data_IF_527411937734
#
_entry.id   IF_527411937734
#
_cell.length_a   1.000
_cell.length_b   1.000
_cell.length_c   1.000
_cell.angle_alpha   90.00
_cell.angle_beta   90.00
_cell.angle_gamma   90.00
#
_symmetry.space_group_name_H-M   'P 1'
#
loop_
_entity.id
_entity.type
_entity.pdbx_description
1 polymer ?
#
# COMPACT_ATOMS: atom_id res chain seq x y z
N UNK A 1 13.44 48.19 -47.38
CA UNK A 1 12.93 47.98 -46.05
C UNK A 1 11.84 47.52 -45.63
N UNK A 2 11.96 46.35 -44.82
CA UNK A 2 13.19 45.13 -44.04
C UNK A 2 12.54 43.88 -44.29
N UNK A 3 13.54 43.12 -45.20
CA UNK A 3 13.79 41.46 -45.05
C UNK A 3 14.51 41.06 -44.02
N UNK A 4 15.17 42.31 -43.09
CA UNK A 4 15.42 41.98 -41.87
C UNK A 4 14.32 41.17 -40.67
N UNK A 5 13.37 41.95 -40.49
CA UNK A 5 12.05 41.53 -40.09
C UNK A 5 12.03 40.23 -39.84
N UNK A 6 11.74 39.37 -41.10
CA UNK A 6 11.61 37.70 -41.39
C UNK A 6 12.63 36.81 -41.32
N UNK A 7 13.96 37.56 -41.52
CA UNK A 7 14.94 36.85 -40.96
C UNK A 7 15.23 36.93 -38.87
N UNK A 8 15.02 38.10 -38.66
CA UNK A 8 14.74 38.14 -37.02
C UNK A 8 13.84 37.24 -36.42
N UNK A 9 12.92 36.60 -37.40
CA UNK A 9 11.43 36.19 -36.49
C UNK A 9 12.08 34.35 -37.07
N UNK A 10 12.99 34.09 -38.37
CA UNK A 10 13.08 32.78 -38.53
C UNK A 10 14.50 32.50 -37.77
N UNK A 11 15.54 33.38 -37.41
CA UNK A 11 16.54 33.40 -36.21
C UNK A 11 15.92 32.98 -35.08
N UNK A 12 14.91 33.16 -34.38
CA UNK A 12 14.33 33.03 -33.25
C UNK A 12 13.69 31.67 -33.02
N UNK A 13 13.23 31.27 -34.24
CA UNK A 13 12.15 29.79 -34.23
C UNK A 13 13.53 29.07 -34.47
N UNK A 14 14.65 28.53 -34.49
CA UNK A 14 15.88 28.08 -34.74
C UNK A 14 16.58 27.42 -33.21
N UNK A 15 16.44 28.40 -32.49
CA UNK A 15 16.92 28.45 -31.47
C UNK A 15 16.23 27.38 -30.21
N UNK A 16 14.86 27.72 -30.73
CA UNK A 16 14.03 27.08 -29.52
C UNK A 16 14.14 25.52 -29.90
N UNK A 17 14.40 24.93 -30.98
CA UNK A 17 14.43 23.72 -32.47
C UNK A 17 15.52 22.99 -31.54
N UNK A 18 16.58 23.67 -30.37
CA UNK A 18 17.96 22.90 -30.22
C UNK A 18 17.85 22.12 -29.02
N UNK A 19 17.48 21.01 -28.86
CA UNK A 19 17.68 20.46 -27.88
C UNK A 19 18.31 20.47 -26.95
N UNK A 20 18.40 20.79 -25.50
CA UNK A 20 19.20 21.45 -24.71
C UNK A 20 20.42 20.41 -24.17
N UNK A 21 21.89 20.69 -23.78
CA UNK A 21 23.24 20.14 -23.54
C UNK A 21 22.98 18.67 -22.92
N UNK A 22 21.53 18.54 -21.79
CA UNK A 22 20.97 17.74 -20.95
C UNK A 22 20.54 16.50 -21.52
N UNK A 23 20.56 16.84 -22.87
CA UNK A 23 20.61 15.12 -23.73
C UNK A 23 21.21 14.25 -23.64
N UNK A 24 23.02 15.08 -23.77
CA UNK A 24 24.35 14.60 -23.77
C UNK A 24 25.08 13.62 -22.84
N UNK A 25 24.06 13.86 -21.03
CA UNK A 25 24.32 13.72 -20.29
C UNK A 25 23.88 12.56 -19.63
N UNK A 26 22.58 11.98 -20.10
CA UNK A 26 21.96 10.47 -20.27
C UNK A 26 22.79 8.99 -20.48
N UNK A 27 24.35 9.23 -21.36
CA UNK A 27 24.89 8.48 -21.42
C UNK A 27 25.90 7.77 -20.50
N UNK A 28 25.97 8.84 -19.33
CA UNK A 28 26.58 8.87 -17.80
C UNK A 28 26.23 8.66 -16.66
N UNK A 29 24.64 9.17 -16.55
CA UNK A 29 24.05 9.12 -15.33
C UNK A 29 22.73 8.43 -16.26
N UNK A 30 22.19 6.91 -15.61
CA UNK A 30 20.95 6.36 -15.77
C UNK A 30 20.01 7.01 -15.71
N UNK A 31 19.09 6.69 -16.82
CA UNK A 31 17.86 7.33 -16.43
C UNK A 31 17.19 7.74 -15.18
N UNK A 32 17.26 9.30 -14.66
CA UNK A 32 16.29 9.25 -13.55
C UNK A 32 14.88 8.61 -13.85
N UNK A 33 14.48 7.57 -12.51
CA UNK A 33 13.24 6.40 -12.42
C UNK A 33 12.00 7.68 -12.26
N UNK A 34 11.63 7.75 -13.74
CA UNK A 34 10.59 8.42 -13.65
C UNK A 34 9.37 7.52 -13.03
N UNK A 35 9.02 7.93 -11.65
CA UNK A 35 7.84 7.49 -10.50
C UNK A 35 7.03 7.84 -12.15
N UNK A 36 5.98 6.67 -11.92
CA UNK A 36 4.99 6.89 -12.82
C UNK A 36 3.68 8.18 -12.09
N UNK A 37 3.71 9.32 -13.47
CA UNK A 37 3.18 10.43 -12.35
C UNK A 37 1.74 9.69 -12.54
N UNK A 38 0.99 9.22 -10.92
CA UNK A 38 -0.59 8.74 -10.77
C UNK A 38 -0.92 9.50 -11.22
N UNK A 39 -2.13 9.29 -12.34
CA UNK A 39 -3.49 9.67 -12.57
C UNK A 39 -4.36 9.82 -11.47
N UNK A 40 -3.96 9.33 -10.24
CA UNK A 40 -5.05 9.22 -9.05
C UNK A 40 -5.76 10.89 -8.87
N UNK A 41 -6.76 10.94 -8.84
CA UNK A 41 -7.57 12.40 -8.59
C UNK A 41 -6.92 12.86 -7.60
N UNK A 42 -6.76 14.11 -7.18
CA UNK A 42 -6.10 15.02 -6.34
C UNK A 42 -7.09 15.04 -5.06
N UNK A 43 -8.55 14.57 -5.19
CA UNK A 43 -9.14 14.40 -3.90
C UNK A 43 -9.21 13.73 -3.18
N UNK A 44 -8.58 11.99 -3.47
CA UNK A 44 -8.24 10.83 -3.12
C UNK A 44 -7.51 10.96 -1.69
N UNK A 45 -6.64 12.06 -1.76
CA UNK A 45 -5.80 11.75 -0.98
C UNK A 45 -4.22 11.61 -1.37
N UNK A 46 -3.13 11.71 -0.49
CA UNK A 46 -2.22 10.80 -0.83
C UNK A 46 -1.93 9.60 -0.82
N UNK A 47 -2.06 8.23 -0.94
CA UNK A 47 -1.54 7.16 0.25
C UNK A 47 -0.01 7.68 0.44
N UNK A 48 -0.39 7.35 2.08
CA UNK A 48 0.82 7.56 3.05
C UNK A 48 2.16 6.55 2.58
N UNK A 49 3.05 7.32 2.23
CA UNK A 49 4.37 6.16 1.29
C UNK A 49 4.39 5.12 2.73
N UNK A 50 4.39 4.02 2.71
CA UNK A 50 4.00 2.51 3.28
C UNK A 50 2.80 2.06 3.40
N UNK A 51 1.63 2.86 2.87
CA UNK A 51 0.66 2.07 2.35
C UNK A 51 0.14 1.39 1.37
N UNK A 52 1.24 0.67 0.85
CA UNK A 52 1.13 -0.73 -0.14
C UNK A 52 0.62 -1.81 0.49
N UNK A 53 -0.66 -2.48 0.69
CA UNK A 53 -0.89 -3.48 1.83
C UNK A 53 -0.26 -4.77 1.20
N UNK A 54 0.17 -4.79 0.24
CA UNK A 54 0.33 -6.43 0.06
C UNK A 54 1.81 -6.10 -0.53
N UNK A 55 2.66 -5.35 -0.33
CA UNK A 55 4.09 -5.70 -0.76
C UNK A 55 4.84 -6.03 0.01
N UNK A 56 4.92 -6.45 1.50
CA UNK A 56 5.21 -7.71 2.25
C UNK A 56 5.22 -8.76 1.73
N UNK A 57 3.56 -9.12 1.23
CA UNK A 57 3.48 -10.39 0.85
C UNK A 57 4.06 -10.69 -0.27
N UNK A 58 4.25 -9.92 -1.84
CA UNK A 58 5.04 -9.56 -2.88
C UNK A 58 6.33 -9.96 -2.26
N UNK A 59 7.30 -9.57 -1.74
CA UNK A 59 8.48 -9.37 -1.42
C UNK A 59 8.94 -10.96 -0.71
N UNK A 60 7.72 -11.58 0.20
CA UNK A 60 8.00 -13.16 0.60
C UNK A 60 7.76 -13.50 -0.72
N UNK A 61 7.10 -13.31 -1.66
CA UNK A 61 6.59 -14.88 -2.32
C UNK A 61 7.99 -14.27 -3.44
N UNK A 62 8.02 -13.18 -3.62
CA UNK A 62 9.52 -13.28 -4.96
C UNK A 62 10.88 -13.58 -3.83
N UNK A 63 10.83 -13.74 -2.63
CA UNK A 63 12.23 -14.44 -2.23
C UNK A 63 11.78 -16.14 -2.46
N UNK A 64 10.47 -16.68 -1.95
CA UNK A 64 10.33 -18.16 -2.13
C UNK A 64 10.68 -18.24 -3.74
N UNK A 65 10.40 -17.22 -4.40
CA UNK A 65 10.45 -17.96 -5.99
C UNK A 65 12.13 -17.76 -6.44
N UNK A 66 13.00 -17.09 -5.68
CA UNK A 66 13.66 -16.90 -5.52
C UNK A 66 14.76 -18.39 -5.67
N UNK A 67 14.18 -18.50 -4.21
CA UNK A 67 14.83 -19.91 -3.80
C UNK A 67 14.41 -21.25 -4.08
N UNK A 68 13.03 -21.24 -4.85
CA UNK A 68 12.31 -22.41 -5.93
C UNK A 68 13.19 -22.67 -6.87
N UNK A 69 13.64 -21.19 -7.62
CA UNK A 69 14.78 -21.27 -9.13
C UNK A 69 16.10 -21.61 -7.86
N UNK A 70 16.17 -22.02 -6.92
CA UNK A 70 17.97 -22.47 -6.86
C UNK A 70 18.72 -21.79 -6.15
N UNK A 71 18.43 -20.03 -6.26
CA UNK A 71 18.90 -19.08 -5.43
C UNK A 71 19.76 -19.37 -3.76
N UNK A 72 20.97 -19.20 -3.65
CA UNK A 72 21.27 -19.22 -2.03
C UNK A 72 20.50 -18.19 -1.39
N UNK A 73 20.36 -18.41 0.09
CA UNK A 73 19.02 -17.61 0.74
C UNK A 73 19.91 -16.30 0.47
N UNK A 74 21.39 -15.90 0.77
CA UNK A 74 22.02 -14.45 0.51
C UNK A 74 21.59 -14.15 -0.68
N UNK A 75 21.61 -14.24 -1.63
CA UNK A 75 21.47 -13.86 -3.00
C UNK A 75 20.42 -13.32 -3.20
N UNK A 76 19.15 -14.77 -2.89
CA UNK A 76 17.58 -14.07 -3.01
C UNK A 76 17.21 -12.86 -2.15
N UNK A 77 17.79 -13.00 -0.65
CA UNK A 77 17.30 -12.51 0.39
C UNK A 77 17.58 -10.44 -0.47
N UNK A 78 19.29 -10.85 -1.67
CA UNK A 78 19.59 -8.76 -1.99
C UNK A 78 19.17 -8.96 -3.21
N UNK A 79 18.34 -9.85 -3.79
CA UNK A 79 17.58 -9.68 -4.96
C UNK A 79 15.84 -8.51 -4.52
N UNK A 80 15.40 -9.81 -3.65
CA UNK A 80 14.05 -9.12 -3.18
C UNK A 80 14.39 -7.80 -2.07
N UNK A 81 15.30 -7.51 -1.76
CA UNK A 81 15.45 -5.97 -0.81
C UNK A 81 15.43 -4.76 -1.98
N UNK A 82 15.78 -5.06 -3.18
CA UNK A 82 15.84 -3.86 -4.11
C UNK A 82 14.37 -3.66 -4.42
N UNK A 83 13.34 -4.53 -4.22
CA UNK A 83 11.74 -4.26 -4.57
C UNK A 83 11.11 -3.91 -3.22
N UNK A 84 11.47 -4.68 -2.28
CA UNK A 84 11.11 -4.61 -0.83
C UNK A 84 10.28 -3.65 -0.49
N UNK A 85 9.51 -2.94 0.44
CA UNK A 85 9.41 -1.98 1.17
C UNK A 85 10.13 -1.79 2.21
N UNK A 86 10.88 -0.40 2.10
CA UNK A 86 11.65 0.41 2.66
C UNK A 86 11.96 -0.60 4.45
N UNK A 87 11.46 -0.79 5.18
CA UNK A 87 11.95 -1.77 6.48
C UNK A 87 12.39 -2.73 6.21
N UNK A 88 11.56 -3.40 5.31
CA UNK A 88 11.81 -4.60 4.90
C UNK A 88 13.41 -5.52 4.36
N UNK A 89 13.52 -4.28 3.09
CA UNK A 89 13.91 -4.20 2.57
C UNK A 89 15.91 -3.75 2.70
N UNK A 90 16.15 -3.09 3.88
CA UNK A 90 17.26 -2.65 4.74
C UNK A 90 17.21 -4.38 5.43
N UNK A 91 16.05 -4.77 6.38
CA UNK A 91 16.48 -6.25 6.79
C UNK A 91 17.23 -7.35 5.88
N UNK A 92 16.29 -7.45 4.74
CA UNK A 92 16.64 -8.10 3.98
C UNK A 92 18.71 -7.75 3.89
N UNK A 93 18.75 -6.72 2.95
CA UNK A 93 19.71 -6.18 2.56
C UNK A 93 20.85 -6.61 3.20
N UNK A 94 20.69 -6.29 4.81
CA UNK A 94 21.82 -6.55 6.01
C UNK A 94 22.20 -7.80 6.36
N UNK A 95 20.87 -9.10 6.09
CA UNK A 95 21.12 -10.14 6.30
C UNK A 95 21.84 -10.69 4.53
N UNK A 96 21.47 -10.10 3.83
CA UNK A 96 22.15 -10.87 2.46
C UNK A 96 24.06 -10.54 2.72
N UNK A 97 24.20 -9.62 3.37
CA UNK A 97 25.40 -8.89 3.16
C UNK A 97 26.32 -9.30 4.07
N UNK A 98 25.76 -9.70 5.38
CA UNK A 98 26.38 -10.84 6.26
C UNK A 98 26.43 -12.47 6.17
N UNK A 99 25.01 -13.15 5.71
CA UNK A 99 25.51 -13.93 5.01
C UNK A 99 26.91 -14.35 3.84
N UNK A 100 26.35 -13.23 2.71
CA UNK A 100 27.68 -13.46 1.86
C UNK A 100 29.00 -13.31 2.34
N UNK A 101 29.43 -13.06 3.62
CA UNK A 101 30.29 -12.66 4.44
C UNK A 101 30.70 -13.57 5.24
N UNK A 102 29.86 -14.71 4.89
CA UNK A 102 29.44 -16.02 5.66
C UNK A 102 29.32 -16.05 7.13
N UNK A 103 28.71 -15.12 7.79
CA UNK A 103 28.47 -14.95 8.83
C UNK A 103 27.37 -16.16 9.48
N UNK A 104 26.92 -16.38 10.75
CA UNK A 104 25.81 -17.44 11.35
C UNK A 104 24.66 -16.71 10.96
N UNK A 105 24.07 -17.58 10.48
CA UNK A 105 22.63 -17.31 9.81
C UNK A 105 21.16 -17.07 10.96
N UNK A 106 21.52 -17.24 12.31
CA UNK A 106 21.27 -16.50 13.57
C UNK A 106 21.18 -15.14 13.72
N UNK A 107 22.43 -14.93 13.36
CA UNK A 107 23.08 -12.89 13.75
C UNK A 107 22.77 -12.57 12.57
N UNK A 108 23.05 -12.97 11.05
CA UNK A 108 22.40 -12.54 9.54
C UNK A 108 21.00 -12.22 9.82
N UNK A 109 19.95 -12.60 10.64
CA UNK A 109 18.67 -12.62 10.66
C UNK A 109 18.54 -11.94 12.00
N UNK A 110 19.34 -11.51 12.79
CA UNK A 110 19.30 -10.68 14.13
C UNK A 110 18.40 -9.20 13.61
N UNK A 111 17.63 -8.78 14.08
CA UNK A 111 16.69 -7.50 14.16
C UNK A 111 16.81 -6.80 15.02
N UNK A 112 16.40 -5.40 14.99
CA UNK A 112 16.24 -4.73 16.28
C UNK A 112 14.78 -5.03 16.66
N UNK A 113 14.19 -4.44 18.24
CA UNK A 113 12.79 -4.78 19.12
C UNK A 113 12.05 -3.80 18.24
N UNK A 114 12.39 -2.48 17.72
CA UNK A 114 12.16 -1.70 16.82
C UNK A 114 11.29 -1.83 15.43
N UNK A 115 11.71 -2.60 15.21
CA UNK A 115 12.13 -2.68 13.30
C UNK A 115 10.01 -3.67 13.14
N UNK A 116 9.91 -3.15 11.95
CA UNK A 116 8.52 -3.20 11.30
C UNK A 116 8.09 -5.06 11.78
N UNK A 117 7.03 -5.34 12.38
CA UNK A 117 6.67 -6.31 12.57
C UNK A 117 6.52 -7.53 10.98
N UNK A 118 6.50 -7.41 9.94
CA UNK A 118 7.01 -7.87 8.49
C UNK A 118 8.31 -8.48 8.69
N UNK A 119 9.35 -7.64 8.81
CA UNK A 119 10.78 -7.70 9.01
C UNK A 119 11.25 -8.63 10.58
N UNK A 120 10.13 -8.37 11.36
CA UNK A 120 10.51 -9.51 12.49
C UNK A 120 9.80 -10.78 12.12
N UNK A 121 8.69 -10.82 11.75
CA UNK A 121 8.43 -12.29 11.72
C UNK A 121 8.97 -13.21 10.22
N UNK A 122 9.75 -12.75 9.75
CA UNK A 122 10.42 -13.14 8.04
C UNK A 122 11.70 -13.59 9.30
N UNK A 123 12.20 -12.68 9.84
CA UNK A 123 13.58 -13.26 10.94
C UNK A 123 13.48 -14.46 11.35
N UNK A 124 12.28 -14.13 12.61
CA UNK A 124 12.17 -15.29 13.12
C UNK A 124 11.46 -16.75 12.61
N UNK A 125 10.91 -16.38 11.38
CA UNK A 125 10.96 -17.75 10.36
C UNK A 125 12.29 -18.14 10.03
N UNK A 126 13.20 -17.14 9.43
CA UNK A 126 14.30 -17.28 8.92
C UNK A 126 15.28 -18.15 9.91
N UNK A 127 15.13 -17.77 11.02
CA UNK A 127 16.04 -18.57 12.03
C UNK A 127 16.09 -19.32 12.00
N UNK A 128 14.69 -20.23 12.82
CA UNK A 128 14.13 -21.43 12.93
C UNK A 128 14.13 -22.55 11.79
N UNK A 129 14.06 -22.13 10.31
CA UNK A 129 14.23 -22.78 8.91
C UNK A 129 16.36 -22.89 9.47
N UNK A 130 16.68 -22.08 9.57
CA UNK A 130 18.31 -22.27 9.71
C UNK A 130 18.74 -23.13 10.83
N UNK A 131 18.20 -22.89 11.89
CA UNK A 131 18.41 -24.38 13.01
C UNK A 131 17.62 -25.09 12.63
N UNK A 132 17.10 -25.38 12.25
CA UNK A 132 16.17 -26.70 11.64
C UNK A 132 17.21 -27.41 10.61
N UNK A 133 17.86 -26.52 9.51
CA UNK A 133 18.12 -27.24 8.20
C UNK A 133 16.92 -27.31 7.01
N UNK A 134 16.19 -26.62 7.79
CA UNK A 134 15.40 -26.59 6.36
C UNK A 134 14.75 -25.45 5.57
N UNK A 135 14.07 -25.82 4.36
CA UNK A 135 13.98 -25.12 3.48
C UNK A 135 13.09 -23.64 3.97
N UNK A 136 13.09 -22.68 3.74
CA UNK A 136 12.11 -21.10 4.41
C UNK A 136 10.52 -20.92 3.32
N UNK A 137 11.00 -22.11 2.09
CA UNK A 137 9.90 -21.48 0.98
C UNK A 137 8.65 -21.69 1.29
N UNK A 138 8.25 -22.75 2.54
CA UNK A 138 6.93 -22.77 2.74
C UNK A 138 6.43 -21.51 3.79
N UNK A 139 7.20 -21.56 4.65
CA UNK A 139 7.21 -20.08 6.09
C UNK A 139 6.93 -19.42 5.07
N UNK A 140 8.06 -18.69 3.93
CA UNK A 140 7.54 -17.61 2.84
C UNK A 140 6.36 -17.34 2.79
N UNK A 141 5.49 -18.52 2.19
CA UNK A 141 4.66 -18.42 1.34
C UNK A 141 3.21 -18.22 2.41
N UNK A 142 3.16 -19.17 3.45
CA UNK A 142 2.38 -18.81 4.90
C UNK A 142 2.93 -17.50 5.56
N UNK A 143 3.48 -16.41 5.29
CA UNK A 143 3.71 -15.09 5.80
C UNK A 143 2.98 -14.56 4.72
N UNK A 144 2.86 -14.55 3.23
CA UNK A 144 2.86 -13.57 2.17
C UNK A 144 0.96 -13.90 2.33
N UNK A 145 0.55 -15.02 2.59
CA UNK A 145 -0.89 -14.99 2.72
C UNK A 145 -1.50 -14.89 4.10
N UNK A 146 -0.68 -14.63 5.20
CA UNK A 146 -1.03 -14.03 6.36
C UNK A 146 -1.19 -12.43 6.48
N UNK A 147 0.04 -11.69 5.61
CA UNK A 147 -0.17 -10.42 4.79
C UNK A 147 -1.31 -10.20 4.19
N UNK A 148 -1.61 -11.40 3.28
CA UNK A 148 -2.89 -10.92 2.14
C UNK A 148 -4.20 -10.72 3.41
N UNK A 149 -4.46 -11.43 4.23
CA UNK A 149 -5.30 -12.00 4.88
C UNK A 149 -6.07 -10.65 5.61
N UNK A 150 -4.67 -10.53 6.55
CA UNK A 150 -4.36 -8.94 7.20
C UNK A 150 -5.25 -7.67 6.06
N UNK A 151 -4.66 -7.82 5.27
CA UNK A 151 -4.82 -6.37 4.30
C UNK A 151 -6.52 -6.96 4.00
N UNK A 152 -7.28 -7.86 3.94
CA UNK A 152 -8.26 -8.24 3.42
C UNK A 152 -9.51 -7.66 4.75
N UNK A 153 -8.96 -7.95 5.65
CA UNK A 153 -9.82 -7.77 6.80
C UNK A 153 -9.71 -6.29 7.24
N UNK A 154 -8.34 -5.56 6.63
CA UNK A 154 -8.60 -3.91 7.17
C UNK A 154 -9.61 -3.76 6.26
N UNK A 155 -9.98 -4.15 4.68
CA UNK A 155 -10.37 -3.35 3.43
C UNK A 155 -11.33 -3.82 4.27
N UNK A 156 -12.13 -5.09 4.62
CA UNK A 156 -13.58 -5.50 4.74
C UNK A 156 -14.05 -4.69 5.98
N UNK A 157 -13.13 -4.50 6.88
CA UNK A 157 -13.75 -3.13 8.59
C UNK A 157 -13.82 -2.03 7.78
N UNK A 158 -12.96 -1.29 6.90
CA UNK A 158 -12.61 0.00 6.02
C UNK A 158 -14.62 0.15 5.51
N UNK A 159 -14.79 -1.03 4.31
CA UNK A 159 -16.58 -1.38 3.88
C UNK A 159 -17.38 -1.22 4.63
N UNK A 160 -17.21 -1.72 6.02
CA UNK A 160 -18.33 -2.07 6.90
C UNK A 160 -18.72 -0.65 7.60
N UNK A 161 -17.43 -0.01 8.36
CA UNK A 161 -17.70 1.44 8.44
C UNK A 161 -18.42 2.74 7.81
N UNK A 162 -17.68 2.15 6.04
CA UNK A 162 -18.50 2.97 5.44
C UNK A 162 -19.91 3.16 5.31
N UNK A 163 -20.19 1.26 5.03
CA UNK A 163 -22.20 1.58 5.07
C UNK A 163 -22.47 2.28 5.93
N UNK A 164 -22.44 2.08 7.52
CA UNK A 164 -22.27 2.67 8.55
C UNK A 164 -22.65 4.06 8.76
N UNK A 165 -21.10 5.09 8.07
CA UNK A 165 -21.26 6.24 7.89
C UNK A 165 -22.37 6.70 6.47
N UNK A 166 -22.34 5.73 5.76
CA UNK A 166 -23.31 6.09 4.31
C UNK A 166 -24.89 6.06 4.93
N UNK A 167 -25.14 4.95 5.47
CA UNK A 167 -26.88 4.65 6.37
C UNK A 167 -27.02 6.02 6.73
N UNK A 168 -26.15 6.15 8.03
CA UNK A 168 -26.56 7.34 9.29
C UNK A 168 -27.48 8.46 8.59
N UNK A 169 -26.78 9.25 7.82
CA UNK A 169 -27.82 10.64 7.27
C UNK A 169 -29.08 10.24 6.89
N UNK A 170 -29.05 8.81 6.33
CA UNK A 170 -30.67 8.61 5.88
C UNK A 170 -31.52 7.79 6.96
N UNK A 171 -31.02 7.36 7.82
CA UNK A 171 -31.53 6.84 9.22
C UNK A 171 -32.65 7.87 9.87
N UNK A 172 -31.20 9.05 10.06
CA UNK A 172 -31.52 10.47 10.84
C UNK A 172 -32.65 11.27 10.01
N UNK A 173 -32.90 11.55 8.93
CA UNK A 173 -33.61 12.40 8.05
C UNK A 173 -35.04 11.18 7.96
N UNK A 174 -35.32 9.88 7.82
CA UNK A 174 -36.41 9.08 7.77
C UNK A 174 -37.32 9.02 9.01
N UNK A 175 -36.37 9.44 10.19
CA UNK A 175 -36.68 8.84 11.52
C UNK A 175 -38.22 10.32 11.91
N UNK A 176 -37.13 11.48 11.78
CA UNK A 176 -38.95 12.25 12.08
C UNK A 176 -39.71 12.19 10.76
N UNK A 177 -39.55 11.70 9.54
CA UNK A 177 -40.82 11.37 8.39
C UNK A 177 -41.85 10.57 9.05
N UNK A 178 -41.36 9.52 9.62
CA UNK A 178 -41.97 8.11 10.09
C UNK A 178 -42.71 9.15 11.14
N UNK A 179 -42.46 9.33 12.21
CA UNK A 179 -42.90 9.60 13.76
C UNK A 179 -43.69 10.06 12.78
N UNK A 180 -43.58 11.72 11.84
CA UNK A 180 -44.54 13.03 11.40
C UNK A 180 -45.73 11.82 10.83
N UNK A 181 -45.56 11.91 9.56
CA UNK A 181 -46.64 10.52 9.17
C UNK A 181 -47.13 9.24 9.75
N UNK A 182 -45.93 8.57 9.96
CA UNK A 182 -46.90 6.97 10.54
C UNK A 182 -47.16 7.18 11.84
N UNK A 183 -46.81 7.61 13.52
CA UNK A 183 -46.57 7.12 14.27
C UNK A 183 -47.76 8.40 15.01
N UNK A 184 -47.61 9.75 14.71
CA UNK A 184 -48.54 10.78 15.35
C UNK A 184 -49.91 10.69 14.98
N UNK A 185 -50.77 10.34 13.50
CA UNK A 185 -51.75 10.25 13.01
C UNK A 185 -52.67 8.65 14.07
N UNK A 186 -51.81 7.70 14.19
CA UNK A 186 -52.02 6.39 14.95
C UNK A 186 -52.81 6.74 15.76
N UNK A 187 -51.65 7.18 16.72
CA UNK A 187 -51.98 7.78 18.01
C UNK A 187 -52.79 8.32 18.48
N UNK A 188 -52.85 9.89 17.64
CA UNK A 188 -54.55 10.40 17.84
C UNK A 188 -55.54 9.24 17.66
N UNK A 189 -55.81 8.64 16.27
CA UNK A 189 -57.10 7.47 16.45
C UNK A 189 -57.27 6.82 17.47
N UNK A 190 -56.01 6.42 18.18
CA UNK A 190 -56.87 5.46 19.08
C UNK A 190 -56.72 6.39 20.74
N UNK A 191 -56.40 7.72 20.83
CA UNK A 191 -56.79 8.01 21.61
C UNK A 191 -57.78 9.03 22.10
N UNK A 192 -58.80 9.31 20.78
CA UNK A 192 -59.93 9.75 20.66
C UNK A 192 -60.99 9.06 21.51
N UNK A 193 -61.43 7.36 21.50
CA UNK A 193 -62.13 6.77 22.01
C UNK A 193 -61.79 6.88 23.43
N UNK A 194 -60.73 6.78 23.33
CA UNK A 194 -60.42 6.50 25.14
C UNK A 194 -60.68 7.62 25.79
N UNK A 195 -60.45 9.11 25.07
CA UNK A 195 -60.58 10.18 26.24
C UNK A 195 -61.75 10.13 26.50
N UNK A 196 -62.59 9.65 24.82
CA UNK A 196 -63.56 10.00 25.03
C UNK A 196 -65.06 9.23 25.95
N UNK A 197 -64.54 8.03 26.35
CA UNK A 197 -65.44 7.05 26.39
C UNK A 197 -65.13 7.41 28.37
N UNK A 198 -64.07 8.01 28.91
CA UNK A 198 -63.87 7.53 30.39
C UNK A 198 -64.34 8.92 30.84
N UNK A 199 -65.08 10.13 30.87
CA UNK A 199 -65.24 11.17 31.25
C UNK A 199 -66.70 11.42 31.20
N UNK A 200 -67.52 10.81 30.67
CA UNK A 200 -68.97 10.85 30.91
C UNK A 200 -69.40 9.96 31.28
#
# INVERSE_FOLDING_TARGET
MTPWVVAAVAGAGGLWLIPGPVWRTYRVVGPPTRTPRSREPRWLGKPKDGDEPFAAAASYELFAVCLRSGLPVGMAARVVADSAPPALGRTLAEAADLLSLGADPLRAWAVPDDADPAAHALAAMARRSARAGSSPVRGLGELADGQRAEAQDRAAAAAERAGVAISGPLGLCFLPAFVCLGIVPVVIGLAGPVFGGGLL
#
